data_IF_369157358964
#
_entry.id   IF_369157358964
#
_cell.length_a   1.000
_cell.length_b   1.000
_cell.length_c   1.000
_cell.angle_alpha   90.00
_cell.angle_beta   90.00
_cell.angle_gamma   90.00
#
_symmetry.space_group_name_H-M   'P 1'
#
loop_
_entity.id
_entity.type
_entity.pdbx_description
1 polymer ?
#
# COMPACT_ATOMS: atom_id res chain seq x y z
N UNK A 1 9.61 13.98 -23.54
CA UNK A 1 10.48 12.55 -23.50
C UNK A 1 10.99 12.49 -21.93
N UNK A 2 9.99 11.92 -21.04
CA UNK A 2 10.24 11.49 -19.77
C UNK A 2 9.74 10.13 -20.06
N UNK A 3 11.23 8.85 -20.45
CA UNK A 3 10.92 7.75 -20.67
C UNK A 3 9.76 6.89 -19.18
N UNK A 4 9.63 5.99 -19.84
CA UNK A 4 8.80 4.76 -19.38
C UNK A 4 10.09 3.67 -18.11
N UNK A 5 11.19 4.19 -18.55
CA UNK A 5 12.44 3.28 -17.88
C UNK A 5 11.93 3.79 -16.22
N UNK A 6 12.09 2.82 -16.06
CA UNK A 6 12.02 3.11 -13.96
C UNK A 6 13.05 2.14 -13.80
N UNK A 7 13.50 2.40 -12.43
CA UNK A 7 14.52 1.26 -12.02
C UNK A 7 14.00 0.35 -10.93
N UNK A 8 14.00 -0.98 -11.39
CA UNK A 8 13.36 -2.21 -10.12
C UNK A 8 14.51 -3.18 -9.68
N UNK A 9 14.09 -3.40 -8.56
CA UNK A 9 14.99 -4.06 -7.39
C UNK A 9 14.55 -5.60 -7.98
N UNK A 10 15.92 -6.33 -8.34
CA UNK A 10 16.00 -7.71 -8.34
C UNK A 10 16.60 -8.58 -7.58
N UNK A 11 16.30 -9.59 -6.58
CA UNK A 11 16.88 -10.00 -5.61
C UNK A 11 17.99 -8.96 -5.16
N UNK A 12 17.78 -7.56 -4.47
CA UNK A 12 18.65 -6.36 -3.77
C UNK A 12 19.04 -5.58 -4.61
N UNK A 13 19.15 -6.08 -5.73
CA UNK A 13 20.24 -5.14 -6.60
C UNK A 13 19.18 -4.47 -7.65
N UNK A 14 18.80 -2.96 -7.76
CA UNK A 14 18.62 -2.38 -8.88
C UNK A 14 19.22 -2.22 -10.32
N UNK A 15 17.83 -2.20 -11.05
CA UNK A 15 18.12 -2.51 -12.62
C UNK A 15 17.12 -1.95 -13.59
N UNK A 16 18.10 -0.83 -13.99
CA UNK A 16 17.20 -0.06 -15.08
C UNK A 16 16.44 -1.08 -16.14
N UNK A 17 15.20 -0.23 -16.20
CA UNK A 17 14.14 -1.05 -17.09
C UNK A 17 13.91 -0.16 -18.30
N UNK A 18 13.31 -0.82 -19.71
CA UNK A 18 12.96 -0.01 -20.45
C UNK A 18 11.31 -0.41 -20.90
N UNK A 19 10.67 0.30 -21.41
CA UNK A 19 9.43 0.07 -21.69
C UNK A 19 8.47 0.63 -20.47
N UNK A 20 6.96 0.03 -20.57
CA UNK A 20 6.03 0.12 -19.41
C UNK A 20 6.32 -0.76 -18.22
N UNK A 21 6.42 -0.29 -16.79
CA UNK A 21 6.12 -1.36 -15.61
C UNK A 21 5.47 -1.77 -15.85
N UNK A 22 3.82 -2.09 -16.68
CA UNK A 22 3.06 -3.18 -16.12
C UNK A 22 3.51 -4.23 -17.92
N UNK A 23 4.23 -3.69 -18.52
CA UNK A 23 4.38 -4.74 -19.52
C UNK A 23 5.92 -5.50 -18.71
N UNK A 24 6.73 -4.98 -18.09
CA UNK A 24 8.18 -5.81 -17.64
C UNK A 24 7.61 -6.11 -16.49
N UNK A 25 6.51 -6.00 -15.43
CA UNK A 25 6.77 -6.82 -14.35
C UNK A 25 6.01 -8.52 -14.96
N UNK A 26 4.70 -8.26 -16.06
CA UNK A 26 4.29 -9.41 -16.72
C UNK A 26 5.32 -10.20 -17.09
N UNK A 27 6.58 -9.93 -17.78
CA UNK A 27 7.57 -10.23 -18.45
C UNK A 27 8.26 -10.95 -17.18
N UNK A 28 8.62 -10.81 -16.41
CA UNK A 28 9.31 -11.37 -15.14
C UNK A 28 8.67 -12.08 -14.24
N UNK A 29 7.68 -12.04 -14.19
CA UNK A 29 6.25 -12.76 -14.14
C UNK A 29 6.36 -14.37 -14.67
N UNK A 30 5.97 -14.08 -15.73
CA UNK A 30 6.09 -15.48 -16.63
C UNK A 30 7.47 -15.99 -16.61
N UNK A 31 8.78 -15.04 -16.89
CA UNK A 31 9.79 -15.72 -16.69
C UNK A 31 10.28 -16.14 -15.79
N UNK A 32 9.70 -16.33 -14.28
CA UNK A 32 9.86 -16.60 -12.76
C UNK A 32 8.55 -17.80 -12.93
N UNK A 33 7.58 -17.98 -13.51
CA UNK A 33 6.83 -19.43 -13.56
C UNK A 33 7.56 -20.42 -14.47
N UNK A 34 7.63 -19.68 -15.45
CA UNK A 34 8.49 -20.54 -16.47
C UNK A 34 9.36 -21.11 -15.78
N UNK A 35 10.68 -20.81 -14.80
CA UNK A 35 11.72 -21.26 -14.32
C UNK A 35 11.41 -22.38 -13.40
N UNK A 36 10.20 -21.79 -11.92
CA UNK A 36 10.02 -22.68 -11.18
C UNK A 36 9.31 -23.73 -11.90
N UNK A 37 7.99 -23.91 -12.80
CA UNK A 37 7.38 -25.00 -13.81
C UNK A 37 8.69 -25.89 -14.16
N UNK A 38 9.47 -25.42 -14.86
CA UNK A 38 10.72 -26.28 -15.30
C UNK A 38 11.34 -27.05 -14.16
N UNK A 39 11.74 -26.09 -13.49
CA UNK A 39 11.98 -27.30 -12.31
C UNK A 39 11.32 -28.00 -11.10
N UNK A 40 10.29 -27.85 -11.91
CA UNK A 40 9.20 -28.95 -11.00
C UNK A 40 8.74 -28.74 -9.69
N UNK A 41 8.36 -27.24 -9.88
CA UNK A 41 8.11 -26.55 -8.13
C UNK A 41 6.95 -25.87 -8.67
N UNK A 42 5.88 -25.92 -7.42
CA UNK A 42 4.55 -24.81 -7.20
C UNK A 42 5.56 -23.72 -7.11
N UNK A 43 4.64 -22.41 -8.01
CA UNK A 43 4.77 -21.20 -7.55
C UNK A 43 4.11 -20.42 -6.58
N UNK A 44 4.22 -19.40 -5.58
CA UNK A 44 3.42 -18.01 -5.74
C UNK A 44 3.74 -16.95 -6.10
N UNK A 45 3.18 -16.42 -6.98
CA UNK A 45 3.56 -14.94 -7.56
C UNK A 45 2.91 -14.15 -7.06
N UNK A 46 3.55 -13.16 -6.77
CA UNK A 46 2.42 -11.56 -6.32
C UNK A 46 2.85 -10.58 -7.10
N UNK A 47 1.93 -10.02 -7.95
CA UNK A 47 2.03 -9.48 -9.29
C UNK A 47 1.89 -7.95 -9.08
N UNK A 48 1.80 -6.97 -8.11
CA UNK A 48 1.51 -5.83 -7.85
C UNK A 48 1.80 -4.31 -9.15
N UNK A 49 0.77 -4.74 -9.69
CA UNK A 49 0.90 -3.35 -11.23
C UNK A 49 0.78 -2.27 -10.48
N UNK A 50 1.35 -0.98 -10.92
CA UNK A 50 1.63 0.31 -10.42
C UNK A 50 0.49 0.56 -11.20
N UNK A 51 0.20 0.27 -12.63
CA UNK A 51 -1.05 0.84 -12.96
C UNK A 51 -2.47 0.72 -12.45
N UNK A 52 -2.97 1.54 -12.62
CA UNK A 52 -3.01 2.75 -13.27
C UNK A 52 -2.87 4.60 -12.15
N UNK A 53 -2.22 3.56 -11.59
CA UNK A 53 -1.87 5.22 -10.43
C UNK A 53 -1.47 6.04 -10.90
N UNK A 54 -0.34 6.16 -11.54
CA UNK A 54 0.25 7.21 -12.13
C UNK A 54 0.05 6.95 -14.32
N UNK A 55 0.02 8.29 -14.44
CA UNK A 55 -0.87 8.46 -15.87
C UNK A 55 -0.32 8.43 -16.71
N UNK A 56 1.22 8.48 -16.89
CA UNK A 56 1.99 9.20 -18.00
C UNK A 56 1.79 8.52 -19.35
N UNK A 57 0.46 8.96 -20.05
CA UNK A 57 0.65 8.16 -20.97
C UNK A 57 -0.11 9.20 -22.51
N UNK A 58 0.61 10.23 -22.67
CA UNK A 58 0.66 11.04 -23.53
C UNK A 58 1.32 11.05 -24.95
N UNK A 59 1.95 10.07 -24.66
CA UNK A 59 2.82 9.32 -26.54
C UNK A 59 1.64 7.91 -26.64
N UNK A 60 0.82 7.45 -25.89
CA UNK A 60 0.49 6.32 -26.21
C UNK A 60 -0.81 6.03 -27.01
N UNK A 61 -1.21 5.29 -28.04
CA UNK A 61 -2.02 5.38 -28.81
C UNK A 61 -3.47 4.91 -28.35
N UNK A 62 -3.23 3.98 -27.02
CA UNK A 62 -4.26 3.81 -26.54
C UNK A 62 -4.64 5.06 -25.51
N UNK A 63 -4.27 6.06 -25.64
CA UNK A 63 -4.35 7.15 -24.91
C UNK A 63 -5.08 8.03 -25.97
N UNK A 64 -4.74 8.24 -26.98
CA UNK A 64 -5.35 9.11 -28.31
C UNK A 64 -7.02 7.98 -28.69
N UNK A 65 -7.01 6.69 -28.34
CA UNK A 65 -7.96 6.16 -28.52
C UNK A 65 -9.39 6.93 -27.59
N UNK A 66 -8.86 6.92 -26.42
CA UNK A 66 -9.78 6.96 -24.99
C UNK A 66 -9.68 8.39 -25.40
N UNK A 67 -9.17 9.50 -25.51
CA UNK A 67 -9.34 10.92 -25.90
C UNK A 67 -9.91 11.15 -26.95
N UNK A 68 -10.22 10.36 -27.92
CA UNK A 68 -11.61 10.80 -28.95
C UNK A 68 -12.88 10.07 -28.73
N UNK A 69 -13.33 9.75 -27.28
CA UNK A 69 -13.81 10.00 -26.92
C UNK A 69 -14.73 10.65 -25.75
N UNK A 70 -14.15 12.63 -26.17
CA UNK A 70 -14.28 12.96 -25.06
C UNK A 70 -14.37 12.92 -23.55
N UNK A 71 -13.44 11.61 -23.44
CA UNK A 71 -13.38 11.59 -21.75
C UNK A 71 -11.79 12.99 -21.26
N UNK A 72 -12.17 13.07 -20.04
CA UNK A 72 -11.12 13.95 -19.53
C UNK A 72 -10.01 13.18 -19.38
N UNK A 73 -9.40 14.01 -19.70
CA UNK A 73 -7.38 13.28 -19.97
C UNK A 73 -7.32 12.44 -18.81
N UNK A 74 -7.42 12.64 -17.62
CA UNK A 74 -6.73 11.65 -16.69
C UNK A 74 -7.83 10.68 -16.87
N UNK A 75 -8.98 10.37 -16.95
CA UNK A 75 -9.64 9.45 -17.62
C UNK A 75 -9.21 8.54 -18.68
N UNK A 76 -8.79 9.39 -19.18
CA UNK A 76 -8.58 8.61 -20.99
C UNK A 76 -7.25 7.89 -20.98
N UNK A 77 -6.25 8.78 -19.44
CA UNK A 77 -5.36 7.80 -19.14
C UNK A 77 -5.31 6.52 -18.67
N UNK A 78 -6.07 6.95 -18.09
CA UNK A 78 -6.31 5.45 -16.98
C UNK A 78 -7.03 4.50 -17.35
N UNK A 79 -8.17 4.86 -18.75
CA UNK A 79 -8.64 4.09 -19.40
C UNK A 79 -7.90 2.93 -20.09
N UNK A 80 -6.65 3.73 -20.74
CA UNK A 80 -5.31 3.21 -21.57
C UNK A 80 -4.20 2.22 -20.67
N UNK A 81 -4.62 2.87 -19.58
CA UNK A 81 -3.56 1.98 -18.46
C UNK A 81 -4.06 0.53 -18.04
N UNK A 82 -5.71 0.40 -17.77
CA UNK A 82 -6.54 -0.52 -17.64
C UNK A 82 -6.47 -1.26 -19.26
N UNK A 83 -6.65 -1.20 -20.15
CA UNK A 83 -6.69 -1.88 -21.56
C UNK A 83 -5.18 -2.32 -22.13
N UNK A 84 -4.12 -1.77 -21.05
CA UNK A 84 -2.59 -2.33 -20.95
C UNK A 84 -3.00 -3.16 -20.06
N UNK A 85 -3.10 -3.25 -18.77
CA UNK A 85 -3.23 -3.85 -17.89
C UNK A 85 -3.79 -5.29 -18.54
N UNK A 86 -5.18 -5.21 -19.10
CA UNK A 86 -6.08 -6.34 -18.80
C UNK A 86 -4.99 -7.00 -20.68
N UNK A 87 -4.47 -6.69 -21.16
CA UNK A 87 -3.80 -7.07 -22.49
C UNK A 87 -2.71 -7.61 -21.40
N UNK A 88 -1.85 -7.26 -20.66
CA UNK A 88 -0.86 -8.13 -19.93
C UNK A 88 -1.44 -9.64 -19.12
N UNK A 89 -2.72 -9.40 -18.54
CA UNK A 89 -3.36 -10.61 -17.99
C UNK A 89 -3.97 -11.64 -18.93
N UNK A 90 -4.05 -10.96 -19.93
CA UNK A 90 -4.27 -11.88 -21.17
C UNK A 90 -2.83 -12.59 -21.65
N UNK A 91 -1.97 -11.89 -21.76
CA UNK A 91 -0.39 -12.75 -22.15
C UNK A 91 -0.44 -13.44 -20.98
N UNK A 92 -0.60 -13.76 -19.46
CA UNK A 92 -0.16 -13.88 -18.66
C UNK A 92 -1.36 -15.33 -18.56
N UNK A 93 -2.55 -15.37 -18.73
CA UNK A 93 -3.40 -16.31 -19.12
C UNK A 93 -3.14 -17.15 -20.33
N UNK A 94 -2.64 -16.47 -21.16
CA UNK A 94 -2.47 -17.40 -22.81
C UNK A 94 -1.37 -18.04 -22.44
N UNK A 95 -0.31 -17.99 -21.89
CA UNK A 95 1.28 -18.34 -21.55
C UNK A 95 0.96 -19.81 -20.39
N UNK A 96 0.04 -19.66 -19.78
CA UNK A 96 0.04 -20.69 -18.29
C UNK A 96 -0.91 -21.58 -19.57
N UNK A 97 -2.07 -21.47 -20.10
CA UNK A 97 -2.59 -22.29 -21.54
C UNK A 97 -2.00 -22.82 -22.24
N UNK A 98 -0.98 -22.49 -22.61
CA UNK A 98 0.09 -23.46 -24.06
C UNK A 98 0.72 -23.59 -23.52
N UNK A 99 1.35 -24.10 -21.81
CA UNK A 99 1.78 -24.91 -20.66
C UNK A 99 1.14 -25.26 -20.23
N UNK A 100 0.02 -25.74 -20.54
CA UNK A 100 -1.04 -26.54 -19.38
C UNK A 100 -1.17 -26.63 -18.00
N UNK A 101 -0.58 -25.00 -17.48
CA UNK A 101 -0.68 -24.98 -16.41
C UNK A 101 -1.52 -24.11 -15.93
N UNK A 102 -2.66 -23.60 -16.54
CA UNK A 102 -3.96 -22.76 -16.37
C UNK A 102 -4.97 -24.09 -15.71
N UNK A 103 -4.91 -25.31 -15.32
CA UNK A 103 -5.81 -25.94 -14.48
C UNK A 103 -5.15 -26.29 -13.26
N UNK A 104 -3.78 -25.96 -13.16
CA UNK A 104 -3.45 -26.16 -12.14
C UNK A 104 -2.91 -24.83 -11.47
N UNK A 105 -3.32 -23.98 -11.55
CA UNK A 105 -2.65 -22.77 -11.03
C UNK A 105 -4.50 -21.96 -10.72
N UNK A 106 -4.44 -21.49 -9.68
CA UNK A 106 -5.16 -20.46 -8.82
C UNK A 106 -4.89 -19.08 -9.51
N UNK A 107 -5.63 -18.15 -9.77
CA UNK A 107 -5.58 -16.95 -10.16
C UNK A 107 -6.27 -16.25 -9.70
N UNK A 108 -5.85 -15.24 -9.01
CA UNK A 108 -6.89 -13.99 -8.02
C UNK A 108 -6.40 -12.70 -8.13
N UNK A 109 -7.63 -12.10 -9.33
CA UNK A 109 -7.22 -10.62 -8.80
C UNK A 109 -8.02 -9.70 -8.50
N UNK A 110 -7.43 -8.97 -7.43
CA UNK A 110 -7.76 -7.55 -6.58
C UNK A 110 -7.72 -6.10 -7.40
N UNK A 111 -8.42 -5.22 -7.22
CA UNK A 111 -8.30 -4.01 -7.05
C UNK A 111 -7.74 -3.82 -5.66
N UNK A 112 -6.20 -2.53 -5.27
CA UNK A 112 -5.55 -2.31 -4.27
C UNK A 112 -7.07 -1.46 -3.06
N UNK A 113 -7.95 -0.48 -3.80
CA UNK A 113 -8.96 0.24 -3.31
C UNK A 113 -9.46 0.87 -4.63
N UNK A 114 -10.42 1.73 -4.38
CA UNK A 114 -10.93 2.27 -5.26
C UNK A 114 -10.20 3.75 -6.00
N UNK A 115 -10.67 3.90 -7.02
CA UNK A 115 -10.27 4.88 -7.79
C UNK A 115 -9.94 6.49 -7.03
N UNK A 116 -8.81 7.19 -7.67
CA UNK A 116 -8.70 8.33 -7.16
C UNK A 116 -9.53 9.18 -7.67
N UNK A 117 -10.74 9.44 -6.94
CA UNK A 117 -11.69 10.56 -6.84
C UNK A 117 -12.07 11.71 -5.99
N UNK A 118 -11.21 12.98 -6.34
CA UNK A 118 -12.37 13.81 -4.92
C UNK A 118 -13.27 14.16 -4.65
N UNK A 119 -13.74 14.42 -4.13
CA UNK A 119 -15.92 14.88 -3.11
C UNK A 119 -15.92 15.33 -4.64
N UNK A 120 -15.64 16.73 -5.13
CA UNK A 120 -16.03 17.69 -6.15
C UNK A 120 -15.37 16.82 -7.66
N UNK A 121 -14.52 16.02 -7.85
CA UNK A 121 -14.83 15.59 -8.95
C UNK A 121 -15.38 15.43 -9.96
N UNK A 122 -15.56 15.97 -10.99
CA UNK A 122 -16.05 16.37 -12.12
C UNK A 122 -15.63 15.89 -13.79
N UNK A 123 -14.46 14.49 -12.99
CA UNK A 123 -14.11 13.85 -14.35
C UNK A 123 -15.23 12.63 -15.26
N UNK A 124 -15.86 12.56 -14.15
CA UNK A 124 -17.26 11.42 -15.36
C UNK A 124 -16.38 10.00 -14.48
N UNK A 125 -15.23 9.64 -14.39
CA UNK A 125 -14.45 8.81 -13.85
C UNK A 125 -15.61 7.24 -13.51
N UNK A 126 -15.70 6.71 -13.99
CA UNK A 126 -17.05 5.45 -13.56
C UNK A 126 -16.15 4.45 -12.37
N UNK A 127 -16.93 4.85 -11.35
CA UNK A 127 -16.68 4.03 -10.51
C UNK A 127 -17.92 2.91 -9.92
N UNK A 128 -18.68 2.52 -10.55
CA UNK A 128 -19.78 1.58 -10.26
C UNK A 128 -21.06 3.16 -9.44
N UNK A 129 -20.70 4.09 -9.63
CA UNK A 129 -22.07 5.10 -8.93
C UNK A 129 -22.02 5.01 -7.53
N UNK A 130 -20.94 3.83 -6.97
CA UNK A 130 -20.63 4.44 -5.61
C UNK A 130 -20.33 5.93 -4.91
N UNK A 131 -20.56 5.77 -3.86
CA UNK A 131 -19.91 6.90 -3.51
C UNK A 131 -18.66 7.22 -2.47
N UNK A 132 -18.15 8.54 -2.74
CA UNK A 132 -16.72 8.38 -2.39
C UNK A 132 -15.08 7.94 -3.13
N UNK A 133 -14.10 7.69 -3.63
CA UNK A 133 -12.57 7.55 -3.87
C UNK A 133 -12.07 6.93 -3.28
N UNK A 134 -10.66 6.52 -4.13
CA UNK A 134 -9.48 6.60 -2.53
C UNK A 134 -9.78 7.12 -1.32
N UNK A 135 -9.16 6.62 -0.44
CA UNK A 135 -8.76 7.46 0.93
C UNK A 135 -10.43 7.08 1.59
N UNK A 136 -11.09 7.52 1.36
CA UNK A 136 -12.60 7.53 1.74
C UNK A 136 -13.22 5.88 2.29
N UNK A 137 -13.95 5.95 3.56
CA UNK A 137 -14.58 5.04 4.26
C UNK A 137 -15.96 4.32 3.78
N UNK A 138 -16.23 5.36 2.22
CA UNK A 138 -17.62 4.77 1.96
C UNK A 138 -17.09 3.43 0.58
N UNK A 139 -18.49 3.08 0.33
CA UNK A 139 -18.37 2.00 -0.55
C UNK A 139 -17.11 2.05 -2.07
N UNK A 140 -16.92 3.57 -2.90
CA UNK A 140 -16.43 3.79 -3.86
C UNK A 140 -14.86 4.05 -3.39
N UNK A 141 -14.64 4.47 -2.02
CA UNK A 141 -13.51 3.98 -1.86
C UNK A 141 -12.74 2.18 -1.70
N UNK A 142 -13.35 1.20 -0.50
CA UNK A 142 -13.02 0.43 -0.14
C UNK A 142 -13.63 -0.70 -0.98
N UNK A 143 -14.43 -0.58 -2.25
CA UNK A 143 -15.06 -2.36 -2.73
C UNK A 143 -13.97 -1.96 -4.00
N UNK A 144 -13.61 -3.10 -3.81
CA UNK A 144 -12.84 -3.38 -5.52
C UNK A 144 -13.44 -4.58 -5.91
N UNK A 145 -12.72 -4.28 -7.27
CA UNK A 145 -13.32 -5.51 -8.00
C UNK A 145 -12.46 -6.75 -7.75
N UNK A 146 -12.91 -7.62 -7.44
CA UNK A 146 -12.14 -9.01 -7.32
C UNK A 146 -12.81 -10.42 -8.04
N UNK A 147 -12.52 -11.19 -8.23
CA UNK A 147 -12.20 -12.91 -9.51
C UNK A 147 -11.36 -13.77 -8.67
N UNK A 148 -12.26 -14.92 -8.52
CA UNK A 148 -10.55 -15.90 -8.69
C UNK A 148 -11.09 -16.84 -9.47
N UNK A 149 -10.10 -17.80 -10.48
CA UNK A 149 -10.40 -18.62 -11.79
C UNK A 149 -9.47 -19.77 -11.41
N UNK A 150 -9.84 -20.61 -11.31
CA UNK A 150 -9.52 -22.27 -10.87
C UNK A 150 -10.10 -23.46 -11.79
N UNK A 151 -9.58 -23.34 -13.52
CA UNK A 151 -10.51 -24.27 -13.95
C UNK A 151 -10.94 -25.63 -13.32
N UNK A 152 -11.83 -25.97 -13.68
CA UNK A 152 -12.21 -27.67 -13.06
C UNK A 152 -12.55 -27.81 -11.82
N UNK A 153 -12.12 -26.76 -10.90
CA UNK A 153 -11.98 -26.28 -9.36
C UNK A 153 -13.01 -25.56 -8.78
N UNK A 154 -13.38 -24.50 -9.54
CA UNK A 154 -14.03 -23.44 -8.91
C UNK A 154 -14.70 -23.06 -10.40
N UNK A 155 -16.39 -23.52 -9.86
CA UNK A 155 -17.63 -23.34 -11.38
C UNK A 155 -17.29 -21.79 -11.64
N UNK A 156 -17.43 -22.21 -13.37
CA UNK A 156 -17.51 -20.85 -13.86
C UNK A 156 -18.46 -20.10 -13.35
N UNK A 157 -18.56 -18.85 -13.57
CA UNK A 157 -19.90 -17.64 -13.61
C UNK A 157 -20.55 -17.68 -12.49
N UNK A 158 -19.60 -18.43 -11.17
CA UNK A 158 -19.85 -18.30 -9.87
C UNK A 158 -20.11 -17.01 -9.55
N UNK A 159 -21.10 -16.70 -8.45
CA UNK A 159 -21.38 -15.48 -7.84
C UNK A 159 -21.64 -15.60 -6.17
N UNK A 160 -20.68 -15.02 -5.50
CA UNK A 160 -20.07 -14.95 -4.02
C UNK A 160 -21.19 -13.42 -3.78
N UNK A 161 -22.20 -13.50 -3.04
CA UNK A 161 -22.29 -12.06 -2.24
C UNK A 161 -22.61 -11.72 -1.39
N UNK A 162 -21.97 -12.15 -0.05
CA UNK A 162 -21.78 -11.94 1.19
C UNK A 162 -20.52 -11.13 0.95
N UNK A 163 -20.34 -10.25 2.31
CA UNK A 163 -18.99 -9.46 2.26
C UNK A 163 -18.16 -10.43 2.55
N UNK A 164 -17.42 -9.92 1.75
CA UNK A 164 -15.31 -10.67 1.95
C UNK A 164 -14.54 -9.46 1.63
N UNK A 165 -13.19 -9.59 2.28
CA UNK A 165 -12.19 -8.75 2.74
C UNK A 165 -11.20 -9.19 1.81
N UNK A 166 -9.58 -8.56 2.00
CA UNK A 166 -8.30 -8.84 1.75
C UNK A 166 -8.01 -9.64 2.80
N UNK A 167 -8.29 -9.25 4.02
CA UNK A 167 -7.73 -10.46 5.15
C UNK A 167 -8.43 -12.28 4.96
N UNK A 168 -9.09 -12.13 3.53
CA UNK A 168 -9.68 -13.45 3.91
C UNK A 168 -8.67 -14.10 2.61
N UNK A 169 -7.85 -13.28 1.60
CA UNK A 169 -6.72 -14.10 1.11
C UNK A 169 -6.12 -15.06 1.80
N UNK A 170 -5.27 -14.58 2.57
CA UNK A 170 -4.27 -15.83 3.17
C UNK A 170 -5.04 -17.07 3.95
N UNK A 171 -5.91 -16.98 4.35
CA UNK A 171 -6.31 -17.75 5.36
C UNK A 171 -6.78 -18.90 4.18
N UNK A 172 -7.58 -18.10 2.88
CA UNK A 172 -7.92 -18.91 1.80
C UNK A 172 -7.17 -19.72 0.73
N UNK A 173 -5.81 -19.08 0.39
CA UNK A 173 -4.73 -19.69 0.06
C UNK A 173 -3.83 -20.72 0.87
N UNK A 174 -3.89 -20.50 1.83
CA UNK A 174 -3.58 -21.60 2.82
C UNK A 174 -4.36 -22.75 2.76
N UNK A 175 -6.04 -23.11 3.11
CA UNK A 175 -6.86 -24.39 2.55
C UNK A 175 -6.88 -24.54 1.42
N UNK A 176 -6.59 -23.73 0.44
CA UNK A 176 -6.93 -24.40 -1.15
C UNK A 176 -5.15 -24.94 -1.50
N UNK A 177 -4.77 -24.48 -0.93
CA UNK A 177 -3.06 -24.95 -0.95
C UNK A 177 -2.60 -26.40 0.14
N UNK A 178 -3.47 -26.15 0.60
CA UNK A 178 -3.44 -27.52 1.90
C UNK A 178 -2.15 -27.10 3.06
N UNK A 179 -1.85 -25.84 3.10
CA UNK A 179 -0.52 -25.14 3.87
C UNK A 179 -1.12 -24.89 5.53
N UNK A 180 -2.00 -25.30 5.59
CA UNK A 180 -2.44 -25.02 7.23
C UNK A 180 -1.55 -25.41 8.02
N UNK A 181 -0.74 -26.01 8.09
CA UNK A 181 0.73 -26.23 9.00
C UNK A 181 1.32 -24.90 9.33
N UNK A 182 1.04 -23.72 8.20
CA UNK A 182 1.85 -22.44 8.18
C UNK A 182 1.17 -21.64 9.30
N UNK A 183 -0.22 -22.02 9.75
CA UNK A 183 -0.90 -20.99 10.68
C UNK A 183 -0.05 -21.05 11.86
N UNK A 184 0.82 -19.92 12.03
CA UNK A 184 1.69 -19.40 13.58
C UNK A 184 1.20 -18.19 14.01
N UNK A 185 0.16 -17.67 13.69
CA UNK A 185 -0.44 -16.31 14.46
C UNK A 185 -1.97 -16.22 13.93
N UNK A 186 -2.39 -15.31 14.64
CA UNK A 186 -3.81 -15.11 14.60
C UNK A 186 -4.40 -14.52 13.44
N UNK A 187 -5.29 -15.14 12.95
CA UNK A 187 -5.54 -14.11 11.20
C UNK A 187 -7.11 -14.02 11.89
N UNK A 188 -7.59 -12.93 11.42
CA UNK A 188 -8.50 -12.32 11.31
C UNK A 188 -9.73 -12.30 9.99
N UNK A 189 -9.25 -12.63 9.36
CA UNK A 189 -9.78 -13.40 7.53
C UNK A 189 -10.17 -14.95 8.02
N UNK A 190 -11.86 -14.46 7.20
CA UNK A 190 -11.94 -15.66 6.91
C UNK A 190 -11.76 -16.69 5.31
N UNK A 191 -11.85 -17.94 6.05
CA UNK A 191 -11.76 -18.89 4.14
C UNK A 191 -12.75 -18.74 3.19
N UNK A 192 -12.35 -18.22 2.43
CA UNK A 192 -13.85 -18.42 1.38
C UNK A 192 -13.64 -19.93 0.22
N UNK A 193 -13.07 -20.37 1.21
CA UNK A 193 -13.03 -22.03 0.06
C UNK A 193 -14.10 -22.47 -0.31
N UNK A 194 -14.82 -22.53 0.80
CA UNK A 194 -15.88 -23.64 0.81
C UNK A 194 -17.06 -22.59 -0.47
N UNK A 195 -16.93 -21.20 -0.21
CA UNK A 195 -17.64 -20.65 -1.06
C UNK A 195 -17.21 -20.75 -2.31
N UNK A 196 -15.60 -20.51 -2.68
CA UNK A 196 -15.30 -20.75 -4.00
C UNK A 196 -15.45 -22.27 -4.92
N UNK A 197 -15.78 -23.14 -3.73
CA UNK A 197 -15.48 -24.57 -4.43
C UNK A 197 -16.85 -25.23 -4.58
N UNK A 198 -17.64 -24.42 -4.13
CA UNK A 198 -19.08 -24.71 -4.14
C UNK A 198 -19.74 -23.86 -5.30
N UNK A 199 -18.86 -22.86 -6.16
CA UNK A 199 -19.60 -22.08 -7.11
C UNK A 199 -20.62 -20.96 -5.97
N UNK A 200 -20.82 -20.81 -4.99
CA UNK A 200 -21.96 -20.16 -4.31
C UNK A 200 -22.00 -19.80 -3.00
N UNK A 201 -22.88 -19.45 -2.26
CA UNK A 201 -23.11 -19.16 -1.10
C UNK A 201 -23.33 -20.79 -0.34
N UNK A 202 -22.21 -21.15 0.67
CA UNK A 202 -22.49 -22.58 1.53
C UNK A 202 -23.63 -22.20 2.56
N UNK A 203 -23.85 -23.29 2.63
CA UNK A 203 -25.29 -23.51 3.45
C UNK A 203 -25.30 -22.67 4.83
N UNK A 204 -24.26 -22.81 5.98
CA UNK A 204 -23.67 -22.04 6.58
C UNK A 204 -22.65 -21.53 6.09
N UNK A 205 -23.00 -19.82 6.40
CA UNK A 205 -21.97 -18.37 6.17
C UNK A 205 -22.37 -17.85 7.04
N UNK A 206 -21.06 -17.57 8.29
CA UNK A 206 -20.92 -16.89 9.45
C UNK A 206 -21.75 -15.38 8.85
N UNK A 207 -22.62 -14.37 10.02
CA UNK A 207 -22.68 -13.06 9.55
C UNK A 207 -20.97 -12.39 10.52
N UNK A 208 -20.72 -11.36 9.47
CA UNK A 208 -19.41 -10.86 9.52
C UNK A 208 -19.67 -9.17 9.77
N UNK A 209 -18.75 -8.78 10.87
CA UNK A 209 -18.71 -7.37 10.55
C UNK A 209 -17.03 -7.12 10.06
N UNK A 210 -16.82 -6.08 9.16
CA UNK A 210 -15.55 -5.33 9.00
C UNK A 210 -15.82 -3.67 9.42
N UNK A 211 -14.41 -3.86 9.71
CA UNK A 211 -14.13 -2.36 9.98
C UNK A 211 -13.17 -1.64 9.14
N UNK A 212 -13.29 -0.34 9.17
CA UNK A 212 -12.34 0.31 8.00
C UNK A 212 -11.81 1.53 8.71
N UNK A 213 -10.83 2.19 9.15
CA UNK A 213 -10.33 3.32 9.48
C UNK A 213 -9.44 3.90 8.70
N UNK A 214 -8.99 5.55 8.23
CA UNK A 214 -8.46 5.94 7.41
C UNK A 214 -8.38 7.14 8.15
N UNK A 215 -6.85 7.21 8.37
CA UNK A 215 -6.36 8.50 9.38
C UNK A 215 -5.15 9.30 8.87
N UNK A 216 -5.34 10.50 8.39
CA UNK A 216 -3.83 10.62 7.76
C UNK A 216 -2.93 11.51 9.28
N UNK A 217 -1.72 11.58 8.51
CA UNK A 217 -0.71 11.37 9.76
C UNK A 217 -1.15 12.93 10.67
N UNK A 218 -0.83 12.47 12.01
CA UNK A 218 -1.31 13.43 13.20
C UNK A 218 -2.75 13.84 13.69
N UNK A 219 -3.68 13.00 12.85
CA UNK A 219 -4.89 12.91 13.43
C UNK A 219 -5.12 12.12 14.43
N UNK A 220 -6.04 12.60 15.04
CA UNK A 220 -6.79 11.36 16.21
C UNK A 220 -7.40 10.30 15.51
N UNK A 221 -6.81 8.95 14.93
CA UNK A 221 -7.44 7.85 14.84
C UNK A 221 -8.85 7.56 15.71
N UNK A 222 -9.39 7.59 16.52
CA UNK A 222 -10.43 7.85 17.12
C UNK A 222 -11.62 8.70 16.35
N UNK A 223 -11.06 9.49 15.89
CA UNK A 223 -12.12 11.14 15.48
C UNK A 223 -12.18 10.72 13.82
N UNK A 224 -11.19 9.84 13.10
CA UNK A 224 -10.91 9.63 11.79
C UNK A 224 -12.07 9.50 10.92
N UNK A 225 -12.01 9.11 9.96
CA UNK A 225 -12.89 8.69 9.21
C UNK A 225 -12.68 6.88 9.33
N UNK A 226 -13.93 6.75 9.19
CA UNK A 226 -14.59 5.19 10.02
C UNK A 226 -15.56 4.81 9.50
N UNK A 227 -15.46 3.47 9.31
CA UNK A 227 -16.69 2.65 8.92
C UNK A 227 -17.01 1.47 9.17
N UNK A 228 -17.84 0.60 9.36
CA UNK A 228 -18.83 -0.80 10.39
C UNK A 228 -19.67 -1.14 9.15
N UNK A 229 -19.12 -1.96 8.24
CA UNK A 229 -19.88 -2.94 7.58
C UNK A 229 -20.29 -4.31 7.48
N UNK A 230 -21.54 -4.23 7.69
CA UNK A 230 -22.32 -5.81 7.87
C UNK A 230 -21.92 -6.63 6.58
N UNK A 231 -23.40 -7.42 6.02
CA UNK A 231 -24.23 -7.74 4.60
C UNK A 231 -24.80 -6.75 4.25
N UNK A 232 -25.43 -5.81 5.14
CA UNK A 232 -27.00 -5.10 4.84
C UNK A 232 -26.25 -3.47 4.98
N UNK A 233 -26.11 -3.43 6.06
CA UNK A 233 -25.81 -2.40 6.72
C UNK A 233 -24.26 -1.64 6.26
N UNK A 234 -24.18 -0.34 6.58
CA UNK A 234 -22.66 0.07 6.53
C UNK A 234 -23.26 1.59 7.71
N UNK A 235 -22.23 1.90 8.82
CA UNK A 235 -22.22 2.95 9.69
C UNK A 235 -21.18 3.33 9.30
N UNK A 236 -20.82 4.71 9.21
CA UNK A 236 -19.77 4.93 8.98
C UNK A 236 -19.57 7.08 9.59
N UNK A 237 -17.99 7.05 9.80
CA UNK A 237 -18.25 8.60 10.05
C UNK A 237 -17.04 9.22 8.67
N UNK A 238 -17.17 9.77 7.85
CA UNK A 238 -16.20 10.30 6.61
C UNK A 238 -16.41 12.12 6.65
N UNK A 239 -15.32 12.71 7.44
CA UNK A 239 -15.24 14.41 7.39
C UNK A 239 -15.23 14.79 6.11
N UNK A 240 -14.50 14.27 5.15
CA UNK A 240 -14.36 14.52 3.90
C UNK A 240 -15.40 14.33 2.68
N UNK A 241 -16.56 13.54 2.91
CA UNK A 241 -17.76 12.82 1.90
C UNK A 241 -18.77 12.91 2.73
N UNK A 242 -18.91 13.00 3.64
CA UNK A 242 -20.23 13.28 4.50
C UNK A 242 -21.24 14.48 4.20
N UNK A 243 -23.03 13.89 3.70
CA UNK A 243 -23.59 14.77 3.82
C UNK A 243 -24.53 15.41 4.62
N UNK A 244 -24.41 15.01 5.46
CA UNK A 244 -25.36 15.39 6.92
C UNK A 244 -23.99 15.80 8.13
N UNK A 245 -23.90 17.55 8.39
CA UNK A 245 -22.71 17.81 8.94
C UNK A 245 -22.83 17.60 10.22
N UNK A 246 -22.45 17.34 10.96
CA UNK A 246 -22.73 17.16 12.85
C UNK A 246 -23.53 18.68 13.48
N UNK A 247 -24.10 18.40 14.42
CA UNK A 247 -25.10 19.14 14.65
C UNK A 247 -25.56 18.73 15.97
N UNK A 248 -26.34 19.35 17.19
CA UNK A 248 -26.59 19.16 18.68
C UNK A 248 -27.04 18.01 18.59
N UNK A 249 -27.95 17.14 17.39
CA UNK A 249 -28.89 16.24 17.18
C UNK A 249 -28.28 15.02 16.53
N UNK A 250 -26.70 15.18 16.09
CA UNK A 250 -26.41 14.58 14.57
C UNK A 250 -25.04 14.54 15.07
N UNK A 251 -24.85 12.96 15.38
CA UNK A 251 -23.03 12.83 16.28
C UNK A 251 -22.12 12.86 14.85
N UNK A 252 -22.67 13.07 13.65
CA UNK A 252 -21.67 12.73 12.43
C UNK A 252 -21.52 11.09 11.98
N UNK A 253 -22.21 10.38 12.78
CA UNK A 253 -21.84 9.18 11.89
C UNK A 253 -23.28 9.07 10.99
N UNK A 254 -23.26 8.49 9.84
CA UNK A 254 -24.44 8.07 8.72
C UNK A 254 -24.41 6.67 9.09
N UNK A 255 -25.85 6.29 8.48
CA UNK A 255 -26.13 4.71 8.32
C UNK A 255 -26.52 4.40 7.03
N UNK A 256 -26.59 3.80 6.30
CA UNK A 256 -27.04 3.36 5.17
C UNK A 256 -27.39 1.65 5.16
N UNK A 257 -28.35 1.17 4.49
CA UNK A 257 -28.91 -0.40 4.14
C UNK A 257 -28.59 0.10 2.29
N UNK A 258 -27.80 -0.82 2.37
CA UNK A 258 -26.85 -1.13 1.02
C UNK A 258 -27.45 -2.27 0.31
N UNK A 259 -28.41 -3.03 0.95
CA UNK A 259 -29.61 -3.62 0.23
C UNK A 259 -30.36 -2.75 -0.98
N UNK A 260 -31.18 -1.71 -0.19
CA UNK A 260 -31.82 -0.94 -0.83
C UNK A 260 -31.22 0.08 -1.36
N UNK A 261 -30.41 0.69 -0.77
CA UNK A 261 -29.57 2.03 -1.42
C UNK A 261 -27.91 1.95 -1.77
N UNK A 262 -27.46 0.79 -2.31
CA UNK A 262 -25.39 0.94 -2.57
C UNK A 262 -25.37 1.86 -3.06
N UNK A 263 -25.66 3.10 -3.28
CA UNK A 263 -24.87 4.42 -3.59
C UNK A 263 -24.90 5.70 -2.38
N UNK A 264 -25.49 5.43 -1.27
CA UNK A 264 -25.08 5.76 -0.02
C UNK A 264 -26.03 6.88 0.08
N UNK A 265 -27.27 7.55 -0.98
CA UNK A 265 -27.96 8.33 -0.42
C UNK A 265 -28.96 9.10 0.47
N UNK A 266 -29.82 7.68 1.37
CA UNK A 266 -30.49 8.06 2.38
C UNK A 266 -29.62 7.87 3.51
N UNK A 267 -29.56 8.51 4.40
CA UNK A 267 -28.74 8.52 5.95
C UNK A 267 -30.04 7.95 6.62
N UNK A 268 -30.02 6.89 7.31
CA UNK A 268 -31.22 6.34 7.96
C UNK A 268 -30.77 6.78 9.47
N UNK A 269 -29.51 6.86 9.84
CA UNK A 269 -29.13 7.31 11.08
C UNK A 269 -30.44 7.82 12.73
N UNK A 270 -31.22 8.85 11.86
CA UNK A 270 -31.96 9.56 12.85
C UNK A 270 -33.40 7.90 12.79
N UNK A 271 -33.35 7.20 11.85
CA UNK A 271 -34.95 6.05 12.17
C UNK A 271 -34.22 5.04 12.84
N UNK A 272 -33.05 4.73 12.99
CA UNK A 272 -32.65 3.59 13.54
C UNK A 272 -31.32 3.57 14.26
N UNK A 273 -31.78 4.64 15.20
CA UNK A 273 -30.63 5.20 16.36
C UNK A 273 -30.07 4.07 17.47
N UNK A 274 -30.60 3.26 17.84
CA UNK A 274 -30.60 2.09 18.54
C UNK A 274 -29.59 1.23 17.22
N UNK A 275 -29.94 0.75 16.47
CA UNK A 275 -28.89 0.25 15.45
C UNK A 275 -27.35 0.79 15.16
N UNK A 276 -27.34 2.05 14.69
CA UNK A 276 -25.99 2.90 14.67
C UNK A 276 -25.35 3.20 15.85
N UNK A 277 -26.11 3.17 17.14
CA UNK A 277 -25.81 3.07 18.89
C UNK A 277 -24.75 1.57 18.52
N UNK A 278 -25.24 0.86 18.31
CA UNK A 278 -24.49 -0.65 18.46
C UNK A 278 -23.71 -0.99 17.40
N UNK A 279 -23.57 -0.17 16.35
CA UNK A 279 -22.53 -0.46 15.53
C UNK A 279 -21.23 0.40 15.63
N UNK A 280 -21.59 1.79 16.34
CA UNK A 280 -20.66 2.42 16.84
C UNK A 280 -19.71 2.10 17.97
N UNK A 281 -20.63 1.26 18.82
CA UNK A 281 -19.98 0.04 20.04
C UNK A 281 -19.03 -0.88 19.48
N UNK A 282 -19.41 -1.27 18.66
CA UNK A 282 -18.66 -2.65 17.56
C UNK A 282 -17.20 -2.00 17.08
N UNK A 283 -17.09 -1.13 16.62
CA UNK A 283 -16.14 -0.01 16.06
C UNK A 283 -15.17 0.44 17.34
N UNK A 284 -15.83 1.08 18.44
CA UNK A 284 -14.96 1.06 19.67
C UNK A 284 -14.52 -0.24 20.26
N UNK A 285 -14.92 -1.19 20.36
CA UNK A 285 -14.43 -2.25 21.00
C UNK A 285 -13.33 -2.55 20.40
N UNK A 286 -13.62 -2.81 18.73
CA UNK A 286 -12.26 -3.08 17.62
C UNK A 286 -11.38 -2.53 17.58
N UNK A 287 -11.76 -1.05 17.56
CA UNK A 287 -10.54 0.23 18.08
C UNK A 287 -9.70 -0.40 19.41
N UNK A 288 -10.19 -0.16 20.67
CA UNK A 288 -10.08 -0.59 21.71
C UNK A 288 -8.97 -1.91 21.55
N UNK A 289 -9.28 -3.19 20.93
CA UNK A 289 -8.86 -4.57 20.76
C UNK A 289 -7.55 -4.41 19.88
N UNK A 290 -7.27 -3.57 18.74
CA UNK A 290 -6.40 -3.75 17.70
C UNK A 290 -5.65 -2.43 18.45
N UNK A 291 -5.75 -1.80 19.19
CA UNK A 291 -5.14 -0.35 19.68
C UNK A 291 -4.85 -0.37 21.16
N UNK A 292 -4.82 -1.59 21.52
CA UNK A 292 -3.69 -2.11 23.43
C UNK A 292 -2.40 -1.77 23.28
N UNK A 293 -1.99 -2.43 22.40
CA UNK A 293 -0.52 -2.27 22.09
C UNK A 293 -0.21 -0.78 22.20
N UNK A 294 -1.03 0.40 21.80
CA UNK A 294 -0.87 1.97 21.42
C UNK A 294 -1.17 2.61 19.96
N UNK A 295 -0.59 3.27 19.49
CA UNK A 295 -0.94 3.50 17.61
C UNK A 295 0.17 4.39 17.35
N UNK A 296 1.72 3.97 18.32
CA UNK A 296 2.62 4.46 17.60
C UNK A 296 2.93 4.28 16.08
N UNK A 297 4.35 4.42 15.95
CA UNK A 297 4.80 4.03 14.60
C UNK A 297 5.30 2.56 14.82
N UNK A 298 4.91 1.28 14.03
CA UNK A 298 5.52 0.30 14.09
C UNK A 298 6.92 0.22 14.21
N UNK A 299 7.81 0.02 14.62
CA UNK A 299 9.15 -0.24 14.35
C UNK A 299 9.85 -0.96 12.96
N UNK A 300 10.93 -0.41 12.76
CA UNK A 300 11.24 -1.61 11.45
C UNK A 300 12.32 -2.68 11.73
N UNK A 301 11.77 -4.05 11.63
CA UNK A 301 12.73 -4.39 12.20
C UNK A 301 14.37 -4.76 11.09
N UNK A 302 15.31 -4.97 12.11
CA UNK A 302 16.79 -4.66 11.23
C UNK A 302 17.50 -6.06 12.01
N UNK A 303 18.03 -6.73 11.41
CA UNK A 303 19.12 -7.75 11.96
C UNK A 303 19.15 -9.39 11.72
N UNK A 304 17.77 -9.66 10.89
CA UNK A 304 17.43 -10.87 10.46
C UNK A 304 19.06 -11.43 9.24
N UNK A 305 19.40 -12.48 9.60
CA UNK A 305 21.09 -12.66 8.95
C UNK A 305 20.11 -13.40 7.40
N UNK A 306 18.52 -13.66 7.24
CA UNK A 306 18.47 -13.87 6.34
C UNK A 306 18.21 -12.54 5.00
N UNK A 307 17.75 -11.38 5.77
CA UNK A 307 17.77 -9.97 5.47
C UNK A 307 18.71 -8.92 5.61
N UNK A 308 19.82 -8.89 5.31
CA UNK A 308 21.31 -8.39 5.96
C UNK A 308 20.80 -6.69 5.84
N UNK A 309 20.32 -6.73 4.67
CA UNK A 309 20.05 -4.95 4.16
C UNK A 309 18.84 -4.70 4.28
N UNK A 310 18.43 -3.26 4.80
CA UNK A 310 17.09 -3.03 5.24
C UNK A 310 17.57 -1.47 4.34
N UNK A 311 16.50 -0.78 3.75
CA UNK A 311 16.22 0.44 3.62
C UNK A 311 15.24 1.38 4.15
N UNK A 312 15.59 2.34 5.03
CA UNK A 312 14.57 3.04 5.41
C UNK A 312 14.15 4.19 4.63
N UNK A 313 13.25 4.58 3.88
CA UNK A 313 12.73 5.11 2.97
C UNK A 313 12.43 6.81 3.92
N UNK A 314 12.46 7.61 3.05
CA UNK A 314 12.09 9.33 3.50
C UNK A 314 10.82 9.61 4.49
N UNK A 315 9.88 8.65 3.52
CA UNK A 315 8.55 8.44 4.13
C UNK A 315 8.06 7.91 4.81
N UNK A 316 9.02 7.15 5.66
CA UNK A 316 8.69 6.43 6.79
C UNK A 316 9.25 6.91 8.09
N UNK A 317 10.24 8.63 7.92
CA UNK A 317 10.78 9.05 8.49
C UNK A 317 9.71 9.69 9.53
N UNK A 318 9.43 9.91 10.76
CA UNK A 318 9.60 11.00 12.05
C UNK A 318 10.44 11.97 11.33
N UNK A 319 9.40 12.99 11.44
CA UNK A 319 10.58 14.82 11.20
C UNK A 319 10.12 15.32 12.79
N UNK A 320 11.11 16.05 12.84
CA UNK A 320 11.29 17.15 14.34
C UNK A 320 12.02 18.51 13.73
N UNK A 321 11.81 19.16 14.28
CA UNK A 321 12.42 20.64 13.73
C UNK A 321 11.78 21.40 13.18
N UNK A 322 12.23 22.46 12.17
CA UNK A 322 11.54 23.87 11.51
C UNK A 322 11.48 23.01 9.82
N UNK A 323 11.06 21.57 9.60
CA UNK A 323 10.93 21.21 8.27
C UNK A 323 10.00 22.43 7.61
N UNK A 324 10.68 22.59 6.26
CA UNK A 324 10.05 22.84 5.05
C UNK A 324 9.50 22.01 4.48
N UNK A 325 8.38 22.09 3.68
CA UNK A 325 8.01 20.73 3.33
C UNK A 325 8.44 20.17 2.73
N UNK A 326 8.58 18.71 2.54
CA UNK A 326 9.10 17.52 1.79
C UNK A 326 7.49 17.79 1.26
N UNK A 327 8.52 17.24 -0.33
CA UNK A 327 7.23 16.80 -1.20
C UNK A 327 5.61 16.19 -0.91
N UNK A 328 4.45 16.48 -1.67
CA UNK A 328 3.12 15.83 -1.19
C UNK A 328 3.51 14.47 -0.74
N UNK A 329 4.24 13.98 -1.04
CA UNK A 329 4.35 12.36 -0.90
C UNK A 329 5.48 11.99 -0.01
N UNK A 330 6.55 12.82 0.84
CA UNK A 330 7.51 12.42 1.27
C UNK A 330 8.33 11.81 0.70
N UNK A 331 8.42 11.39 -0.36
CA UNK A 331 9.12 10.43 -1.09
C UNK A 331 10.32 11.01 -0.94
N UNK A 332 10.77 12.60 -0.85
CA UNK A 332 12.44 12.61 -0.47
C UNK A 332 12.23 13.80 1.01
N UNK A 333 13.23 13.42 1.14
CA UNK A 333 13.51 14.50 2.46
C UNK A 333 14.43 15.71 2.06
N UNK A 334 13.73 17.12 2.01
CA UNK A 334 14.39 18.02 1.08
C UNK A 334 14.18 19.31 1.89
N UNK A 335 14.44 20.26 1.80
CA UNK A 335 14.52 21.29 2.61
C UNK A 335 14.52 21.45 3.86
N UNK A 336 16.05 21.25 4.62
CA UNK A 336 16.54 20.80 5.41
C UNK A 336 17.08 22.42 5.88
N UNK A 337 16.68 22.69 6.48
CA UNK A 337 16.86 24.89 6.81
C UNK A 337 17.16 24.85 7.77
N UNK A 338 16.86 24.45 9.07
CA UNK A 338 17.52 24.54 10.40
C UNK A 338 18.44 22.94 10.62
N UNK A 339 19.26 24.00 11.48
CA UNK A 339 20.38 22.74 11.77
C UNK A 339 19.26 21.86 13.28
N UNK A 340 18.38 22.48 13.79
CA UNK A 340 17.55 21.53 15.08
C UNK A 340 16.62 20.47 14.00
N UNK A 341 16.66 20.29 12.80
CA UNK A 341 16.11 19.36 11.76
C UNK A 341 16.38 18.07 12.00
N UNK A 342 15.67 17.14 12.49
CA UNK A 342 16.30 15.62 12.77
C UNK A 342 14.93 15.41 11.47
N UNK A 343 15.40 13.65 11.16
CA UNK A 343 14.67 12.69 10.56
C UNK A 343 15.25 11.52 11.94
N UNK A 344 13.87 10.83 11.76
CA UNK A 344 14.15 9.55 12.91
C UNK A 344 13.51 8.49 12.32
N UNK A 345 13.98 7.29 12.60
CA UNK A 345 13.40 5.91 12.08
C UNK A 345 13.41 5.09 13.13
N UNK A 346 11.92 4.71 13.58
CA UNK A 346 12.10 3.65 14.87
C UNK A 346 12.09 2.25 13.76
N UNK A 347 13.41 1.90 14.87
CA UNK A 347 13.24 0.35 14.72
C UNK A 347 13.38 -0.93 16.08
N UNK A 348 13.27 -2.00 15.22
CA UNK A 348 13.54 -2.79 16.33
C UNK A 348 14.82 -3.72 16.11
N UNK A 349 15.66 -3.77 16.50
CA UNK A 349 16.95 -4.58 15.93
C UNK A 349 16.71 -6.37 16.71
N UNK A 350 16.56 -6.86 15.80
CA UNK A 350 16.51 -8.40 16.38
C UNK A 350 17.71 -9.39 16.07
N UNK A 351 17.22 -10.56 17.43
CA UNK A 351 18.56 -11.34 17.62
C UNK A 351 19.70 -10.33 18.41
N UNK A 352 20.65 -10.83 18.06
CA UNK A 352 22.29 -10.23 18.98
C UNK A 352 22.45 -9.13 18.29
N UNK A 353 21.98 -7.78 17.33
CA UNK A 353 22.74 -6.82 17.52
C UNK A 353 23.75 -7.12 16.33
N UNK A 354 24.77 -6.40 16.55
CA UNK A 354 25.16 -6.25 15.61
C UNK A 354 26.56 -5.05 14.62
N UNK A 355 27.25 -5.12 14.18
CA UNK A 355 27.48 -3.70 13.59
C UNK A 355 27.13 -3.63 12.10
N UNK A 356 26.40 -2.85 11.62
CA UNK A 356 25.71 -2.13 10.46
C UNK A 356 26.64 -1.00 9.34
N UNK A 357 26.72 -1.41 8.31
CA UNK A 357 27.17 -0.69 6.90
C UNK A 357 26.39 0.02 6.86
N UNK A 358 26.37 1.50 7.03
CA UNK A 358 25.54 2.97 6.79
C UNK A 358 25.47 3.48 5.39
N UNK A 359 25.05 3.36 4.47
CA UNK A 359 24.89 3.82 3.02
C UNK A 359 23.26 5.23 3.22
N UNK A 360 23.75 6.31 2.49
CA UNK A 360 22.61 7.22 2.35
C UNK A 360 22.44 7.26 0.51
N UNK A 361 21.56 7.32 -0.08
CA UNK A 361 20.91 8.42 -1.16
C UNK A 361 20.84 9.10 -1.15
N UNK A 362 21.77 10.03 -1.78
CA UNK A 362 21.39 11.60 -1.89
C UNK A 362 21.66 12.19 -2.98
N UNK A 363 21.00 13.83 -3.19
CA UNK A 363 21.34 14.67 -4.36
C UNK A 363 21.82 16.09 -3.90
N UNK A 364 22.73 16.54 -4.10
CA UNK A 364 22.96 18.03 -3.86
C UNK A 364 23.64 19.01 -4.40
N UNK A 365 23.27 20.36 -4.71
CA UNK A 365 23.54 21.50 -5.37
C UNK A 365 24.94 21.70 -4.61
N UNK A 366 25.70 22.35 -5.55
CA UNK A 366 27.16 22.70 -5.29
C UNK A 366 27.00 24.08 -4.09
N UNK A 367 26.04 25.05 -4.18
CA UNK A 367 25.67 25.85 -3.32
C UNK A 367 25.75 25.01 -1.71
N UNK A 368 24.71 24.09 -2.08
CA UNK A 368 24.68 23.78 -0.50
C UNK A 368 25.60 23.10 0.35
N UNK A 369 26.78 22.96 -0.33
CA UNK A 369 28.26 22.15 0.24
C UNK A 369 28.96 22.90 0.87
N UNK A 370 30.57 22.59 1.76
CA UNK A 370 29.86 21.25 2.08
C UNK A 370 28.83 21.16 3.15
N UNK A 371 28.05 19.71 2.87
CA UNK A 371 26.92 19.94 4.37
C UNK A 371 27.67 18.92 4.89
N UNK A 372 27.62 19.22 6.59
CA UNK A 372 28.28 18.27 7.67
C UNK A 372 26.55 17.61 7.86
N UNK A 373 27.47 16.47 8.15
CA UNK A 373 25.35 15.50 8.91
C UNK A 373 25.98 14.93 10.11
N UNK A 374 25.07 14.28 10.76
CA UNK A 374 25.30 13.01 11.80
C UNK A 374 24.62 11.89 11.62
N UNK A 375 24.86 10.99 11.50
CA UNK A 375 24.20 9.65 11.76
C UNK A 375 24.10 9.17 13.33
N UNK A 376 23.02 8.64 13.73
CA UNK A 376 23.31 8.12 15.01
C UNK A 376 22.17 7.13 15.83
N UNK A 377 22.79 6.07 16.64
CA UNK A 377 21.64 5.35 17.48
C UNK A 377 22.13 5.00 18.71
N UNK A 378 21.17 5.13 19.59
CA UNK A 378 21.75 5.65 21.48
C UNK A 378 22.78 6.45 21.18
N UNK A 379 23.44 6.56 22.47
CA UNK A 379 24.97 6.65 22.24
C UNK A 379 25.75 6.64 21.56
N UNK A 380 25.69 5.79 19.94
CA UNK A 380 26.89 5.52 18.89
C UNK A 380 26.31 6.69 17.97
N UNK A 381 27.22 7.09 17.56
CA UNK A 381 26.91 9.06 16.56
C UNK A 381 28.26 8.47 15.42
N UNK A 382 27.75 8.82 14.11
CA UNK A 382 29.37 9.05 13.13
C UNK A 382 28.84 10.73 12.92
N UNK A 383 29.65 11.31 12.54
CA UNK A 383 30.00 12.48 11.48
C UNK A 383 30.32 12.35 10.13
N UNK A 384 29.69 12.74 9.14
CA UNK A 384 29.90 12.78 8.00
C UNK A 384 29.88 14.29 7.07
N UNK A 385 30.77 14.22 6.05
CA UNK A 385 30.86 15.93 5.23
C UNK A 385 30.54 15.13 3.94
N UNK A 386 29.74 15.53 3.28
CA UNK A 386 29.56 15.81 2.08
C UNK A 386 29.65 16.74 1.12
N UNK A 387 30.79 16.57 0.35
CA UNK A 387 31.24 17.73 -0.45
C UNK A 387 31.02 18.04 -2.02
N UNK A 388 30.61 16.43 -2.41
CA UNK A 388 30.89 16.33 -4.02
C UNK A 388 28.87 16.84 -3.81
N UNK A 389 28.60 17.52 -5.16
CA UNK A 389 27.57 18.11 -5.85
C UNK A 389 26.71 17.16 -6.73
N UNK A 390 25.80 16.90 -6.79
CA UNK A 390 25.33 15.69 -8.07
C UNK A 390 23.80 16.04 -8.24
N UNK A 391 23.54 16.27 -9.37
CA UNK A 391 22.23 15.99 -9.49
C UNK A 391 21.20 14.58 -9.71
N UNK A 392 22.28 14.25 -9.82
CA UNK A 392 21.60 12.70 -10.18
C UNK A 392 21.60 11.79 -8.59
N UNK A 393 20.99 10.96 -8.24
CA UNK A 393 20.79 10.22 -6.72
C UNK A 393 22.54 9.18 -6.65
N UNK A 394 22.84 9.75 -5.75
CA UNK A 394 24.21 9.48 -5.64
C UNK A 394 24.20 8.57 -4.39
N UNK A 395 24.47 7.12 -4.54
CA UNK A 395 25.33 6.69 -2.91
C UNK A 395 26.27 6.68 -2.08
N UNK A 396 26.12 7.19 -0.99
CA UNK A 396 27.60 6.84 -0.35
C UNK A 396 27.72 5.79 0.53
N UNK A 397 28.65 5.46 1.33
CA UNK A 397 28.97 4.80 2.54
C UNK A 397 29.35 6.14 3.39
N UNK A 398 29.02 6.09 4.50
CA UNK A 398 28.90 7.28 5.76
C UNK A 398 29.70 6.20 7.17
N UNK A 399 29.83 5.05 7.04
CA UNK A 399 30.06 4.38 8.38
C UNK A 399 29.69 3.07 8.77
N UNK A 400 30.18 2.54 9.67
CA UNK A 400 29.65 1.54 10.46
C UNK A 400 29.25 1.93 12.13
N UNK A 401 28.16 1.65 12.32
CA UNK A 401 27.62 2.05 13.69
C UNK A 401 27.32 0.73 14.34
N UNK A 402 27.11 0.36 15.36
CA UNK A 402 26.67 -0.98 16.65
C UNK A 402 25.51 -0.80 16.57
N UNK A 403 24.97 -1.64 16.74
CA UNK A 403 23.28 -1.38 16.92
C UNK A 403 22.69 -2.86 18.00
N UNK A 404 22.79 -2.02 18.92
CA UNK A 404 22.35 -2.89 20.59
C UNK A 404 20.85 -3.70 19.93
N UNK A 405 20.80 -4.82 20.52
CA UNK A 405 18.91 -5.56 20.36
C UNK A 405 17.95 -4.48 20.76
N UNK A 406 17.07 -4.62 20.40
CA UNK A 406 15.52 -4.14 20.94
C UNK A 406 15.89 -2.80 20.33
N UNK A 407 14.00 -2.37 20.67
CA UNK A 407 14.08 -1.02 20.08
C UNK A 407 14.51 0.52 20.43
N UNK A 408 14.23 1.43 18.92
CA UNK A 408 15.27 2.60 19.46
C UNK A 408 14.98 3.32 17.93
N UNK A 409 15.76 4.55 17.89
CA UNK A 409 15.56 5.54 17.16
C UNK A 409 17.03 5.63 16.22
N UNK A 410 16.80 5.12 14.72
CA UNK A 410 17.74 5.78 14.37
C UNK A 410 17.71 7.07 13.47
N UNK A 411 18.73 7.99 14.02
CA UNK A 411 18.35 9.41 13.92
C UNK A 411 19.23 9.74 12.64
N UNK A 412 19.05 11.00 11.71
CA UNK A 412 20.05 11.48 10.21
C UNK A 412 19.51 13.11 10.99
N UNK A 413 20.63 13.85 10.70
CA UNK A 413 20.47 15.28 11.43
C UNK A 413 21.39 16.25 10.19
N UNK A 414 21.52 17.39 10.07
CA UNK A 414 22.48 17.91 9.56
C UNK A 414 22.77 18.94 10.91
N UNK A 415 24.25 19.27 10.66
CA UNK A 415 25.09 20.22 11.15
C UNK A 415 25.49 21.43 11.19
N UNK A 416 26.19 21.23 10.11
CA UNK A 416 26.14 22.50 9.18
C UNK A 416 26.27 22.83 7.88
N UNK A 417 25.64 23.91 7.02
CA UNK A 417 25.52 23.56 5.60
C UNK A 417 25.46 25.38 5.03
N UNK A 418 25.62 25.45 3.93
CA UNK A 418 25.44 26.78 3.62
C UNK A 418 24.42 27.68 2.85
N UNK A 419 23.11 26.66 2.39
CA UNK A 419 22.00 27.48 2.32
C UNK A 419 20.82 25.83 2.59
N UNK A 420 21.15 25.20 2.00
CA UNK A 420 19.97 23.87 2.44
C UNK A 420 21.02 22.48 2.39
N UNK A 421 20.61 21.77 3.62
CA UNK A 421 20.79 20.72 3.73
C UNK A 421 21.01 19.98 2.30
N UNK A 422 21.61 18.39 2.29
CA UNK A 422 21.37 17.74 1.22
C UNK A 422 19.57 17.04 0.64
N UNK A 423 19.53 16.83 -0.47
CA UNK A 423 18.15 16.08 -0.70
C UNK A 423 18.63 14.74 -0.48
N UNK A 424 17.92 13.54 0.57
CA UNK A 424 17.83 12.28 1.06
C UNK A 424 16.82 11.52 0.49
N UNK A 425 16.88 10.74 0.04
CA UNK A 425 15.93 9.55 -1.12
C UNK A 425 15.57 9.01 0.27
N UNK A 426 16.92 8.07 0.63
CA UNK A 426 17.00 6.59 1.34
C UNK A 426 18.35 6.91 2.36
N UNK A 427 18.09 5.88 3.49
CA UNK A 427 19.26 5.04 4.18
C UNK A 427 19.23 3.21 3.97
N UNK A 428 20.38 3.32 3.66
CA UNK A 428 20.69 1.52 3.70
C UNK A 428 21.16 1.15 5.32
N UNK A 429 21.03 0.38 5.57
CA UNK A 429 21.31 -0.67 6.87
C UNK A 429 21.96 -1.73 6.36
N UNK A 430 23.09 -2.02 6.35
CA UNK A 430 23.76 -3.37 6.28
C UNK A 430 24.25 -3.81 6.74
N UNK A 431 23.99 -5.08 7.90
CA UNK A 431 24.37 -5.88 8.78
C UNK A 431 26.23 -6.31 8.21
N UNK A 432 26.75 -6.16 8.91
CA UNK A 432 28.39 -6.35 8.52
C UNK A 432 28.40 -7.66 9.97
N UNK A 433 29.32 -8.95 9.23
CA UNK A 433 29.26 -10.01 9.84
C UNK A 433 28.47 -10.60 10.29
N UNK A 434 28.11 -11.72 9.78
CA UNK A 434 27.64 -13.25 10.15
C UNK A 434 28.34 -14.14 10.51
#
# INVERSE_FOLDING_TARGET
EESSDVELEHNGKVHPTTGRVTDVLTDEAISFMARESEAGKPFFCFLPYPATHSSDSAADPLFDKYRARDLDPNTAAAYAEFETLDSNVGRLVQWLDSRKLLDQTILWFLSDNGPALAPDDASGRFNGHLRGGKGSVHEGGVRAPSFVVWPGKIPPDSKFRRITAHIDILPTLLDLCQASAVRNTWIDGMSLSPALLTGGQPERWPNRILFTSWTPPGYDVRNASVAVRTDRWLALRDPRWRRTPPSETHSGWELYDLNADPHEWTDLSNDYPFLISDMRADFSRWMDETTDDGLGPVPTEIGHPEWPVVTLRAQDATLTGKWGSSDDTQSLLSNWTDATDEASWPLEVVGEGGAFQIEIEYRAAAANLPCRMRAGWGDKQIDLSITEATDSWKRISIGEIEFAPGEGAFVLRPLEFRGKAIELRQVRLIKTGS
#
